data_IF_938484639215
#
_entry.id   IF_938484639215
#
_cell.length_a   1.000
_cell.length_b   1.000
_cell.length_c   1.000
_cell.angle_alpha   90.00
_cell.angle_beta   90.00
_cell.angle_gamma   90.00
#
_symmetry.space_group_name_H-M   'P 1'
#
loop_
_entity.id
_entity.type
_entity.pdbx_description
1 polymer ?
#
# COMPACT_ATOMS: atom_id res chain seq x y z
N UNK A 1 -19.55 -8.85 -16.34
CA UNK A 1 -20.47 -8.50 -17.59
C UNK A 1 -21.14 -6.76 -16.56
N UNK A 2 -21.25 -6.73 -15.30
CA UNK A 2 -21.61 -5.12 -15.10
C UNK A 2 -20.95 -4.01 -14.97
N UNK A 3 -19.12 -4.57 -15.19
CA UNK A 3 -18.51 -3.09 -15.29
C UNK A 3 -18.35 -3.51 -17.22
N UNK A 4 -18.44 -4.29 -17.74
CA UNK A 4 -18.07 -4.22 -18.79
C UNK A 4 -19.26 -3.36 -19.72
N UNK A 5 -20.50 -3.73 -18.81
CA UNK A 5 -21.45 -2.75 -19.71
C UNK A 5 -21.47 -1.43 -19.08
N UNK A 6 -21.30 -1.36 -17.74
CA UNK A 6 -20.86 0.46 -16.95
C UNK A 6 -19.70 1.51 -18.04
N UNK A 7 -19.17 0.32 -18.44
CA UNK A 7 -17.40 0.90 -19.44
C UNK A 7 -17.74 0.65 -20.43
N UNK A 8 -18.66 0.60 -21.52
CA UNK A 8 -18.94 0.09 -22.88
C UNK A 8 -18.34 1.39 -23.93
N UNK A 9 -18.41 2.28 -23.11
CA UNK A 9 -17.89 3.37 -23.69
C UNK A 9 -16.80 4.09 -23.72
N UNK A 10 -16.32 4.01 -22.90
CA UNK A 10 -15.07 4.18 -22.35
C UNK A 10 -14.10 3.58 -22.90
N UNK A 11 -12.18 3.82 -23.10
CA UNK A 11 -11.53 3.10 -23.13
C UNK A 11 -10.71 2.12 -22.53
N UNK A 12 -11.06 2.24 -21.00
CA UNK A 12 -10.33 1.05 -20.47
C UNK A 12 -12.17 0.74 -19.11
N UNK A 13 -12.08 -0.42 -18.88
CA UNK A 13 -13.06 -0.73 -17.56
C UNK A 13 -12.98 -0.10 -16.47
N UNK A 14 -11.84 -0.77 -16.20
CA UNK A 14 -10.99 -0.25 -14.70
C UNK A 14 -9.89 0.07 -14.51
N UNK A 15 -9.42 1.02 -13.33
CA UNK A 15 -7.80 1.19 -13.19
C UNK A 15 -7.09 -0.45 -12.07
N UNK A 16 -6.00 -0.56 -12.57
CA UNK A 16 -5.58 -1.43 -11.55
C UNK A 16 -4.16 -1.06 -11.37
N UNK A 17 -3.43 -1.29 -9.90
CA UNK A 17 -2.35 -0.72 -8.86
C UNK A 17 -1.14 -1.52 -9.65
N UNK A 18 -0.15 -1.23 -9.87
CA UNK A 18 0.31 -2.45 -10.61
C UNK A 18 1.92 -1.85 -9.54
N UNK A 19 3.23 -2.33 -8.61
CA UNK A 19 4.15 -2.56 -8.19
C UNK A 19 5.29 -3.68 -8.50
N UNK A 20 4.83 -4.05 -9.76
CA UNK A 20 5.91 -5.63 -9.78
C UNK A 20 5.86 -6.41 -8.83
N UNK A 21 5.19 -6.62 -7.87
CA UNK A 21 5.14 -7.42 -6.78
C UNK A 21 4.06 -8.49 -7.56
N UNK A 22 4.25 -9.15 -6.69
CA UNK A 22 3.32 -10.62 -6.99
C UNK A 22 2.29 -10.11 -7.21
N UNK A 23 1.42 -9.64 -5.94
CA UNK A 23 -0.02 -9.21 -6.02
C UNK A 23 -0.97 -8.62 -6.81
N UNK A 24 0.22 -7.96 -6.91
CA UNK A 24 -0.51 -6.77 -8.30
C UNK A 24 -0.42 -7.21 -9.31
N UNK A 25 0.48 -7.60 -9.96
CA UNK A 25 1.39 -8.58 -10.85
C UNK A 25 0.24 -9.77 -11.63
N UNK A 26 -0.90 -10.31 -10.50
CA UNK A 26 -1.37 -11.57 -10.77
C UNK A 26 -2.86 -10.54 -10.63
N UNK A 27 -3.26 -9.69 -9.93
CA UNK A 27 -3.99 -9.39 -10.45
C UNK A 27 -4.51 -8.61 -11.92
N UNK A 28 -3.42 -7.61 -12.47
CA UNK A 28 -3.38 -7.41 -13.16
C UNK A 28 -3.96 -8.93 -14.52
N UNK A 29 -2.79 -9.73 -14.47
CA UNK A 29 -3.15 -10.97 -14.98
C UNK A 29 -4.78 -10.97 -14.96
N UNK A 30 -5.65 -11.91 -13.73
CA UNK A 30 -6.66 -11.51 -13.21
C UNK A 30 -7.38 -10.88 -14.21
N UNK A 31 -7.57 -9.75 -13.90
CA UNK A 31 -8.60 -9.01 -14.50
C UNK A 31 -8.70 -8.70 -15.98
N UNK A 32 -7.07 -8.71 -16.93
CA UNK A 32 -7.08 -9.00 -18.58
C UNK A 32 -7.69 -10.46 -18.63
N UNK A 33 -7.20 -11.55 -18.23
CA UNK A 33 -6.93 -12.85 -19.09
C UNK A 33 -8.47 -13.45 -18.60
N UNK A 34 -8.43 -13.70 -17.50
CA UNK A 34 -9.53 -14.39 -16.54
C UNK A 34 -11.32 -13.15 -16.64
N UNK A 35 -10.86 -12.01 -16.26
CA UNK A 35 -12.43 -11.27 -16.37
C UNK A 35 -12.63 -10.51 -17.88
N UNK A 36 -11.36 -10.63 -18.37
CA UNK A 36 -11.54 -10.21 -19.93
C UNK A 36 -11.72 -8.74 -19.97
N UNK A 37 -11.53 -8.01 -19.01
CA UNK A 37 -11.84 -6.01 -19.14
C UNK A 37 -10.44 -5.66 -19.50
N UNK A 38 -10.79 -5.01 -19.83
CA UNK A 38 -9.73 -3.58 -20.31
C UNK A 38 -9.63 -2.56 -19.59
N UNK A 39 -8.17 -2.98 -18.36
CA UNK A 39 -7.34 -2.20 -17.45
C UNK A 39 -6.33 -1.18 -17.99
N UNK A 40 -6.39 -0.11 -17.21
CA UNK A 40 -5.40 0.69 -17.30
C UNK A 40 -4.93 0.15 -16.44
N UNK A 41 -3.33 0.06 -16.42
CA UNK A 41 -2.56 0.05 -15.09
C UNK A 41 -1.60 1.23 -15.34
N UNK A 42 -1.63 1.48 -13.44
CA UNK A 42 -1.25 2.47 -13.18
C UNK A 42 0.03 2.38 -12.04
N UNK A 43 1.16 2.83 -12.04
CA UNK A 43 2.31 2.76 -11.20
C UNK A 43 2.34 4.25 -10.64
N UNK A 44 2.35 4.60 -9.33
CA UNK A 44 3.27 5.43 -8.77
C UNK A 44 5.09 5.01 -8.41
N UNK A 45 5.59 5.86 -9.26
CA UNK A 45 7.29 6.08 -9.15
C UNK A 45 7.53 6.48 -7.88
N UNK A 46 7.75 6.39 -6.75
CA UNK A 46 8.26 7.28 -5.84
C UNK A 46 9.97 7.36 -5.42
N UNK A 47 10.85 6.85 -6.52
CA UNK A 47 12.01 6.46 -6.71
C UNK A 47 12.96 5.24 -6.17
N UNK A 48 11.84 4.60 -5.38
CA UNK A 48 12.26 2.91 -4.33
C UNK A 48 12.16 1.75 -4.92
N UNK A 49 11.78 2.06 -6.01
CA UNK A 49 11.64 0.51 -6.79
C UNK A 49 12.98 -0.37 -6.86
N UNK A 50 12.63 -1.82 -6.74
CA UNK A 50 14.01 -2.64 -7.22
C UNK A 50 13.78 -2.20 -8.48
N UNK A 51 15.32 -3.05 -9.17
CA UNK A 51 15.55 -3.16 -11.12
C UNK A 51 14.64 -4.24 -10.74
N UNK A 52 14.06 -5.45 -9.94
CA UNK A 52 13.42 -6.33 -10.58
C UNK A 52 11.55 -5.65 -10.49
N UNK A 53 11.47 -5.08 -10.01
CA UNK A 53 9.98 -4.86 -9.38
C UNK A 53 10.19 -4.25 -10.87
N UNK A 54 10.44 -2.94 -11.37
CA UNK A 54 10.71 -1.77 -12.68
C UNK A 54 10.59 -2.92 -13.76
N UNK A 55 11.07 -4.20 -13.92
CA UNK A 55 11.47 -5.01 -14.79
C UNK A 55 10.07 -6.20 -15.16
N UNK A 56 9.36 -6.46 -13.84
CA UNK A 56 8.15 -6.88 -14.14
C UNK A 56 7.03 -6.31 -14.74
N UNK A 57 7.65 -5.00 -13.87
CA UNK A 57 5.94 -3.83 -14.49
C UNK A 57 5.56 -3.92 -15.77
N UNK A 58 7.09 -3.79 -16.42
CA UNK A 58 7.23 -3.53 -18.17
C UNK A 58 6.86 -4.84 -18.60
N UNK A 59 7.45 -5.91 -18.31
CA UNK A 59 7.46 -7.15 -18.45
C UNK A 59 5.99 -7.46 -18.86
N UNK A 60 5.12 -7.44 -17.76
CA UNK A 60 3.56 -7.97 -17.33
C UNK A 60 2.80 -7.06 -18.31
N UNK A 61 2.99 -5.72 -18.17
CA UNK A 61 2.03 -4.46 -18.83
C UNK A 61 2.54 -5.08 -20.99
N UNK A 62 3.52 -5.09 -21.12
CA UNK A 62 3.71 -5.59 -22.42
C UNK A 62 3.29 -6.62 -22.67
N UNK A 63 3.41 -7.99 -21.89
CA UNK A 63 2.91 -9.29 -22.28
C UNK A 63 1.64 -9.49 -22.46
N UNK A 64 0.93 -9.02 -21.56
CA UNK A 64 -0.55 -8.46 -21.00
C UNK A 64 -1.30 -7.50 -22.40
N UNK A 65 -0.41 -7.03 -23.49
CA UNK A 65 -0.73 -5.69 -23.59
C UNK A 65 -1.91 -5.19 -23.16
N UNK A 66 -1.33 -4.21 -22.14
CA UNK A 66 -2.15 -3.51 -21.06
C UNK A 66 -0.96 -1.93 -21.52
N UNK A 67 -2.14 -0.60 -21.42
CA UNK A 67 -1.30 0.40 -21.12
C UNK A 67 -0.86 0.34 -19.96
N UNK A 68 0.16 1.26 -19.59
CA UNK A 68 0.87 1.79 -18.58
C UNK A 68 0.91 3.51 -18.45
N UNK A 69 0.25 3.60 -17.30
CA UNK A 69 0.11 5.12 -16.81
C UNK A 69 1.27 4.78 -15.77
N UNK A 70 2.58 5.79 -16.06
CA UNK A 70 3.41 6.14 -14.42
C UNK A 70 3.29 7.78 -14.43
N UNK A 71 3.07 7.50 -12.86
CA UNK A 71 3.14 9.17 -12.25
C UNK A 71 4.14 8.80 -11.55
N UNK A 72 5.53 9.42 -11.80
CA UNK A 72 6.51 10.36 -11.32
C UNK A 72 6.06 10.76 -9.44
N UNK A 73 6.81 10.90 -9.04
CA UNK A 73 6.31 11.21 -8.00
C UNK A 73 7.61 12.96 -7.70
N UNK A 74 7.09 14.02 -7.04
CA UNK A 74 7.97 15.09 -7.00
C UNK A 74 8.93 15.11 -5.98
N UNK A 75 10.20 14.44 -6.23
CA UNK A 75 10.84 14.04 -5.79
C UNK A 75 11.90 14.58 -4.94
N UNK A 76 12.03 16.21 -4.40
CA UNK A 76 12.35 16.83 -3.24
C UNK A 76 10.97 16.94 -2.58
N UNK A 77 9.89 16.92 -2.87
CA UNK A 77 8.67 17.20 -2.04
C UNK A 77 8.28 16.07 -1.33
N UNK A 78 8.62 14.61 -1.89
CA UNK A 78 8.41 13.13 -1.64
C UNK A 78 9.66 12.97 -0.47
N UNK A 79 10.74 12.79 -0.39
CA UNK A 79 11.77 13.05 0.34
C UNK A 79 11.80 13.84 1.64
N UNK A 80 11.43 15.02 1.62
CA UNK A 80 11.22 15.62 2.85
C UNK A 80 9.99 15.12 3.34
N UNK A 81 9.11 14.60 2.65
CA UNK A 81 7.59 14.37 3.68
C UNK A 81 8.28 13.09 4.31
N UNK A 82 8.75 12.28 3.17
CA UNK A 82 9.40 10.47 4.43
C UNK A 82 10.26 10.80 5.19
N UNK A 83 11.25 11.83 5.00
CA UNK A 83 12.02 12.05 6.11
C UNK A 83 11.38 12.93 7.00
N UNK A 84 10.18 13.11 6.75
CA UNK A 84 9.62 13.86 8.25
C UNK A 84 9.39 12.63 8.95
N UNK A 85 8.82 12.16 8.64
CA UNK A 85 8.20 10.37 9.33
C UNK A 85 9.64 9.64 10.13
N UNK A 86 10.56 9.25 9.08
CA UNK A 86 11.91 8.84 9.99
C UNK A 86 12.01 9.45 11.19
N UNK A 87 11.80 10.97 10.95
CA UNK A 87 12.52 12.11 12.41
C UNK A 87 11.30 11.90 13.12
N UNK A 88 10.19 11.98 12.92
CA UNK A 88 9.15 11.91 13.89
C UNK A 88 9.20 10.30 14.96
N UNK A 89 9.26 9.38 13.77
CA UNK A 89 9.85 8.38 15.03
C UNK A 89 8.54 7.50 15.12
N UNK A 90 7.80 7.84 13.90
CA UNK A 90 6.35 6.52 13.92
C UNK A 90 7.17 5.52 13.15
N UNK A 91 6.17 4.57 13.30
CA UNK A 91 5.83 3.18 13.08
C UNK A 91 5.63 2.83 11.59
N UNK A 92 5.01 4.19 10.72
CA UNK A 92 4.45 3.98 9.37
C UNK A 92 5.21 5.19 8.77
N UNK A 93 6.74 4.69 8.18
CA UNK A 93 7.36 5.63 7.63
C UNK A 93 7.14 5.36 6.14
N UNK A 94 6.27 4.56 5.64
CA UNK A 94 6.01 4.17 4.43
C UNK A 94 4.02 5.29 4.08
N UNK A 95 3.94 5.65 5.05
CA UNK A 95 2.92 6.23 4.15
C UNK A 95 2.60 7.31 3.33
N UNK A 96 3.62 7.79 3.32
CA UNK A 96 3.88 8.81 2.12
C UNK A 96 3.92 8.14 0.36
N UNK A 97 4.13 6.99 0.51
CA UNK A 97 3.94 6.06 -0.69
C UNK A 97 2.64 5.83 -0.84
N UNK A 98 2.04 5.03 0.23
CA UNK A 98 0.75 4.55 0.21
C UNK A 98 -0.38 5.67 0.12
N UNK A 99 -0.35 6.97 0.32
CA UNK A 99 -1.19 8.06 -0.02
C UNK A 99 -1.02 8.33 -1.44
N UNK A 100 0.29 8.37 -1.59
CA UNK A 100 0.80 8.84 -2.94
C UNK A 100 0.05 7.83 -4.01
N UNK A 101 0.14 6.45 -4.06
CA UNK A 101 -0.22 5.55 -4.50
C UNK A 101 -1.79 5.44 -4.96
N UNK A 102 -2.60 5.68 -3.68
CA UNK A 102 -3.85 5.86 -3.58
C UNK A 102 -4.25 7.28 -4.35
N UNK A 103 -3.76 8.44 -4.20
CA UNK A 103 -3.95 9.72 -4.64
C UNK A 103 -4.34 9.42 -6.42
N UNK A 104 -2.68 8.68 -6.60
CA UNK A 104 -2.77 8.43 -8.44
C UNK A 104 -3.86 7.69 -8.90
N UNK A 105 -3.92 6.62 -8.08
CA UNK A 105 -5.01 5.74 -8.57
C UNK A 105 -6.54 6.21 -9.33
N UNK A 106 -6.68 7.12 -7.91
CA UNK A 106 -8.01 7.95 -8.21
C UNK A 106 -8.34 8.88 -8.97
N UNK A 107 -7.38 9.88 -9.38
CA UNK A 107 -7.29 10.72 -9.97
C UNK A 107 -6.86 10.59 -11.01
N UNK A 108 -6.21 9.39 -11.60
CA UNK A 108 -6.35 8.57 -12.88
C UNK A 108 -8.38 8.35 -13.56
N UNK A 109 -8.38 7.47 -11.97
CA UNK A 109 -9.30 6.52 -12.73
C UNK A 109 -10.89 7.36 -12.72
N UNK A 110 -10.47 8.89 -12.36
CA UNK A 110 -11.94 10.29 -11.97
C UNK A 110 -11.34 10.81 -13.40
N UNK A 111 -9.93 11.31 -13.85
CA UNK A 111 -9.94 12.08 -15.01
C UNK A 111 -10.16 10.51 -16.48
N UNK A 112 -10.03 9.34 -16.13
CA UNK A 112 -10.54 8.54 -17.18
C UNK A 112 -12.00 8.38 -17.60
N UNK A 113 -12.66 8.82 -16.09
CA UNK A 113 -14.26 8.54 -16.12
C UNK A 113 -14.72 7.30 -15.79
N UNK A 114 -13.52 6.22 -15.21
CA UNK A 114 -13.44 5.08 -14.45
C UNK A 114 -13.91 4.82 -13.26
N UNK A 115 -15.04 3.77 -13.41
CA UNK A 115 -15.83 3.76 -11.88
C UNK A 115 -15.20 2.79 -11.11
N UNK A 116 -14.13 2.03 -11.64
CA UNK A 116 -13.32 0.50 -11.09
C UNK A 116 -12.32 1.10 -10.98
N UNK A 117 -12.09 0.59 -9.44
CA UNK A 117 -10.41 0.60 -9.36
C UNK A 117 -9.78 -0.31 -8.19
N UNK A 118 -9.02 -1.31 -8.88
CA UNK A 118 -8.40 -3.06 -8.78
C UNK A 118 -7.53 -2.36 -7.67
N UNK A 119 -7.36 -3.21 -6.74
CA UNK A 119 -6.65 -3.50 -5.81
C UNK A 119 -5.85 -5.07 -5.35
N UNK A 120 -4.71 -5.04 -5.52
CA UNK A 120 -3.94 -6.20 -5.45
C UNK A 120 -4.09 -6.87 -3.11
N UNK A 121 -4.47 -5.41 -2.80
CA UNK A 121 -4.53 -6.13 -1.29
C UNK A 121 -5.26 -7.22 -1.17
N UNK A 122 -4.98 -8.09 0.23
CA UNK A 122 -5.95 -9.49 0.76
C UNK A 122 -5.77 -9.38 2.13
N UNK A 123 -6.92 -9.52 2.39
CA UNK A 123 -6.90 -9.73 3.60
C UNK A 123 -6.51 -11.27 4.32
N UNK A 124 -6.83 -12.48 3.02
CA UNK A 124 -6.44 -13.69 3.54
C UNK A 124 -4.86 -14.00 3.67
N UNK A 125 -4.28 -13.29 2.93
CA UNK A 125 -2.83 -13.33 2.99
C UNK A 125 -1.63 -12.70 3.48
N UNK A 126 -2.30 -11.25 3.71
CA UNK A 126 -1.64 -9.93 4.40
C UNK A 126 -2.03 -9.87 5.62
N UNK A 127 -3.21 -9.90 6.33
CA UNK A 127 -3.89 -9.46 7.10
C UNK A 127 -4.68 -8.17 7.37
N UNK A 128 -4.85 -7.68 8.25
CA UNK A 128 -5.07 -6.35 8.53
C UNK A 128 -4.49 -5.90 9.72
N UNK A 129 -3.46 -5.10 9.50
CA UNK A 129 -2.75 -4.65 10.81
C UNK A 129 -3.18 -3.36 11.57
N UNK A 130 -3.01 -3.53 12.66
CA UNK A 130 -3.57 -2.73 13.66
C UNK A 130 -3.43 -1.24 13.75
N UNK A 131 -4.59 -0.32 13.81
CA UNK A 131 -4.10 1.22 13.54
C UNK A 131 -2.68 1.80 14.21
N UNK A 132 -2.67 1.33 14.91
CA UNK A 132 -1.28 1.74 15.91
C UNK A 132 -0.24 1.21 15.40
N UNK A 133 0.41 0.42 14.09
CA UNK A 133 1.08 0.21 13.08
C UNK A 133 1.18 1.24 12.14
N UNK A 134 -0.29 1.18 11.24
CA UNK A 134 -0.15 1.89 9.98
C UNK A 134 -1.10 2.72 10.32
N UNK A 135 -1.59 3.57 9.81
CA UNK A 135 -2.46 4.72 9.77
C UNK A 135 -2.06 5.58 8.78
N UNK A 136 -3.23 6.10 8.02
CA UNK A 136 -3.23 6.72 6.56
C UNK A 136 -4.12 8.03 6.23
N UNK A 137 -3.81 8.96 6.57
CA UNK A 137 -4.73 10.24 5.76
C UNK A 137 -3.65 11.28 5.30
N UNK A 138 -3.99 12.54 4.75
CA UNK A 138 -3.48 13.64 4.34
C UNK A 138 -3.70 14.20 5.29
N UNK A 139 -3.93 14.60 6.35
CA UNK A 139 -3.75 15.48 7.74
C UNK A 139 -2.86 15.02 8.66
N UNK A 140 -2.59 14.06 8.38
CA UNK A 140 -2.01 12.88 9.23
C UNK A 140 -0.18 13.36 8.67
N UNK A 141 -0.22 13.25 7.76
CA UNK A 141 0.92 14.04 6.42
C UNK A 141 1.31 15.44 6.98
N UNK A 142 0.46 16.03 6.75
CA UNK A 142 0.64 17.43 7.20
C UNK A 142 0.87 17.80 8.09
N UNK A 143 0.54 17.05 9.44
CA UNK A 143 0.66 17.15 10.69
C UNK A 143 1.84 16.79 10.89
N UNK A 144 2.64 15.78 11.00
CA UNK A 144 3.68 15.20 10.69
C UNK A 144 5.09 16.04 10.11
N UNK A 145 4.79 16.63 8.33
CA UNK A 145 5.40 17.35 8.20
C UNK A 145 5.70 18.56 8.84
N UNK A 146 4.70 19.41 8.95
CA UNK A 146 4.61 20.79 10.06
C UNK A 146 5.59 20.54 10.48
N UNK A 147 5.76 19.67 11.59
CA UNK A 147 6.82 19.47 13.07
C UNK A 147 7.84 19.44 12.44
N UNK A 148 8.24 17.82 11.63
CA UNK A 148 9.04 17.61 11.73
C UNK A 148 10.06 17.37 10.09
N UNK A 149 9.20 18.33 9.27
CA UNK A 149 9.78 18.54 7.98
C UNK A 149 10.24 20.17 7.74
N UNK A 150 10.65 20.13 6.86
CA UNK A 150 11.20 21.52 6.16
C UNK A 150 10.19 22.08 5.10
N UNK A 151 9.53 23.24 4.43
CA UNK A 151 8.94 23.73 3.38
C UNK A 151 7.92 23.29 3.25
N UNK A 152 6.98 23.26 2.09
CA UNK A 152 5.49 23.10 1.88
C UNK A 152 5.36 21.83 1.29
N UNK A 153 4.07 21.85 1.27
CA UNK A 153 3.56 20.59 0.41
C UNK A 153 2.71 20.51 -1.00
N UNK A 154 2.65 21.41 -1.65
CA UNK A 154 2.08 21.99 -2.98
C UNK A 154 2.19 21.23 -3.69
N UNK A 155 3.39 20.54 -3.53
CA UNK A 155 4.00 19.26 -4.76
C UNK A 155 3.63 17.62 -4.71
N UNK A 156 3.22 17.79 -3.22
CA UNK A 156 3.16 16.29 -2.35
C UNK A 156 1.53 15.80 -3.00
N UNK A 157 1.48 14.67 -3.48
CA UNK A 157 0.12 13.59 -4.22
C UNK A 157 -0.74 13.24 -2.77
N UNK A 158 -0.60 14.22 -1.93
CA UNK A 158 -1.99 14.14 -1.08
C UNK A 158 -3.15 13.68 -1.27
N UNK A 159 -3.57 12.72 -0.35
CA UNK A 159 -4.76 12.62 -0.45
C UNK A 159 -5.93 13.19 1.21
N UNK A 160 -6.68 13.82 0.96
CA UNK A 160 -7.64 14.49 1.62
C UNK A 160 -8.93 13.94 1.50
N UNK A 161 -9.78 14.17 2.62
CA UNK A 161 -11.42 13.79 3.17
C UNK A 161 -11.95 14.35 1.82
N UNK A 162 -11.89 15.30 1.42
CA UNK A 162 -12.46 16.30 0.28
C UNK A 162 -12.11 15.53 -1.20
N UNK A 163 -10.57 15.27 -1.29
CA UNK A 163 -10.87 14.06 -2.31
C UNK A 163 -11.49 12.75 -2.60
N UNK A 164 -11.62 12.14 -1.38
CA UNK A 164 -12.08 11.08 -1.02
C UNK A 164 -14.20 11.35 -1.67
N UNK A 165 -14.64 12.23 -0.91
CA UNK A 165 -15.61 13.08 -1.42
C UNK A 165 -15.86 13.21 -2.92
N UNK A 166 -15.16 13.74 -3.47
CA UNK A 166 -15.24 14.53 -4.89
C UNK A 166 -15.19 12.94 -5.92
N UNK A 167 -14.23 11.93 -5.00
CA UNK A 167 -14.41 10.97 -6.24
C UNK A 167 -16.13 10.05 -6.01
N UNK A 168 -15.92 9.93 -4.86
CA UNK A 168 -17.30 8.56 -4.40
C UNK A 168 -18.67 9.58 -4.99
N UNK A 169 -18.81 10.99 -4.69
CA UNK A 169 -20.05 11.23 -4.89
C UNK A 169 -20.08 11.62 -6.30
N UNK A 170 -19.22 12.41 -7.08
CA UNK A 170 -19.04 12.85 -8.60
C UNK A 170 -18.69 11.47 -9.40
N UNK A 171 -17.91 10.88 -8.87
CA UNK A 171 -17.55 9.66 -10.14
C UNK A 171 -18.06 8.36 -9.77
N UNK A 172 -18.80 7.88 -7.86
CA UNK A 172 -19.21 6.89 -7.81
C UNK A 172 -17.71 5.77 -7.66
N UNK A 173 -16.39 6.07 -7.74
CA UNK A 173 -15.61 5.51 -7.55
C UNK A 173 -15.40 4.28 -6.56
N UNK A 174 -15.36 2.94 -6.90
CA UNK A 174 -15.72 1.85 -6.18
C UNK A 174 -14.07 1.20 -6.39
N UNK A 175 -13.15 0.76 -5.34
CA UNK A 175 -12.62 -0.01 -5.22
C UNK A 175 -13.04 -1.22 -5.22
N UNK A 176 -12.10 -2.40 -5.88
CA UNK A 176 -12.53 -3.70 -5.45
C UNK A 176 -11.34 -4.30 -5.44
N UNK A 177 -11.54 -5.51 -4.39
CA UNK A 177 -10.27 -5.87 -3.73
C UNK A 177 -10.58 -7.85 -4.25
N UNK A 178 -10.09 -7.99 -5.63
CA UNK A 178 -10.36 -9.53 -5.89
C UNK A 178 -10.05 -10.31 -5.56
N UNK A 179 -8.96 -10.56 -5.15
CA UNK A 179 -7.91 -11.29 -4.40
C UNK A 179 -8.90 -12.41 -3.19
N UNK A 180 -9.34 -11.51 -2.53
CA UNK A 180 -10.51 -11.83 -1.20
C UNK A 180 -11.45 -12.89 -1.69
N UNK A 181 -11.51 -13.18 -2.87
CA UNK A 181 -12.70 -14.01 -3.61
C UNK A 181 -12.53 -15.18 -4.28
N UNK A 182 -11.54 -14.93 -4.66
CA UNK A 182 -11.06 -15.96 -5.67
C UNK A 182 -9.76 -16.82 -4.41
N UNK A 183 -9.68 -18.36 -5.21
CA UNK A 183 -8.60 -19.41 -4.94
C UNK A 183 -7.16 -18.19 -5.02
N UNK A 184 -6.46 -18.19 -4.26
CA UNK A 184 -5.10 -17.53 -4.39
C UNK A 184 -4.24 -18.12 -3.33
N UNK A 185 -3.01 -19.23 -4.22
CA UNK A 185 -2.17 -19.66 -3.23
C UNK A 185 -0.88 -18.89 -3.92
N UNK A 186 0.26 -18.94 -3.09
CA UNK A 186 1.41 -18.00 -3.53
C UNK A 186 2.25 -19.22 -5.12
N UNK A 187 2.52 -20.42 -4.21
CA UNK A 187 3.60 -21.05 -5.46
C UNK A 187 2.32 -21.03 -6.67
N UNK A 188 1.24 -21.35 -6.76
CA UNK A 188 0.79 -21.49 -8.30
C UNK A 188 0.82 -19.98 -9.06
N UNK A 189 0.54 -18.94 -8.12
CA UNK A 189 0.44 -17.59 -8.68
C UNK A 189 1.85 -17.46 -8.88
N UNK A 190 3.31 -17.37 -8.63
CA UNK A 190 4.16 -17.73 -9.18
C UNK A 190 5.20 -18.26 -10.27
N UNK A 191 4.47 -19.24 -9.88
CA UNK A 191 4.32 -20.44 -11.17
C UNK A 191 3.54 -19.74 -12.08
N UNK A 192 2.53 -18.85 -12.44
CA UNK A 192 1.56 -18.33 -13.45
C UNK A 192 2.15 -17.37 -13.68
N UNK A 193 2.65 -16.52 -13.03
CA UNK A 193 3.53 -15.21 -13.49
C UNK A 193 4.85 -15.42 -13.85
N UNK A 194 5.50 -16.49 -13.82
CA UNK A 194 7.05 -17.10 -14.30
C UNK A 194 6.81 -17.86 -15.92
N UNK A 195 5.88 -18.12 -15.87
CA UNK A 195 5.78 -19.00 -17.07
C UNK A 195 4.66 -18.23 -17.64
N UNK A 196 3.99 -17.33 -17.59
CA UNK A 196 2.48 -16.52 -18.87
C UNK A 196 3.51 -15.11 -18.53
N UNK A 197 4.33 -15.20 -17.82
CA UNK A 197 4.44 -13.54 -18.12
C UNK A 197 6.13 -12.76 -17.25
N UNK A 198 6.64 -13.87 -17.71
CA UNK A 198 8.22 -13.51 -17.36
C UNK A 198 8.35 -12.93 -16.48
N UNK A 199 7.81 -12.94 -15.10
CA UNK A 199 8.29 -12.17 -14.16
C UNK A 199 8.82 -12.77 -13.33
N UNK A 200 9.98 -12.12 -12.40
CA UNK A 200 11.15 -12.43 -11.44
C UNK A 200 10.39 -12.30 -9.99
N UNK A 201 11.08 -12.89 -9.00
CA UNK A 201 11.26 -13.02 -7.94
C UNK A 201 12.30 -11.86 -7.27
N UNK A 202 11.37 -11.11 -6.27
CA UNK A 202 12.26 -9.89 -5.82
C UNK A 202 13.13 -10.09 -4.31
N UNK A 203 12.66 -11.51 -3.99
CA UNK A 203 13.48 -11.68 -2.59
C UNK A 203 12.60 -12.08 -1.46
N UNK A 204 11.16 -11.16 -0.92
CA UNK A 204 11.00 -11.24 0.02
C UNK A 204 9.42 -10.68 -0.08
N UNK A 205 8.33 -10.70 0.67
CA UNK A 205 7.00 -10.04 0.84
C UNK A 205 7.10 -8.41 1.07
N UNK A 206 6.72 -7.67 0.25
CA UNK A 206 6.93 -6.16 -0.24
C UNK A 206 8.55 -5.48 -0.28
N UNK A 207 9.36 -6.38 -0.69
CA UNK A 207 10.92 -5.90 -1.33
C UNK A 207 10.95 -5.86 -2.60
N UNK A 208 9.63 -5.55 -3.30
CA UNK A 208 9.70 -4.84 -4.26
C UNK A 208 9.92 -3.38 -4.54
N UNK A 209 9.76 -2.61 -3.22
CA UNK A 209 10.23 -1.10 -2.86
C UNK A 209 11.51 -1.56 -1.59
N UNK A 210 12.67 -0.81 -1.97
CA UNK A 210 13.73 -0.64 -1.43
C UNK A 210 13.67 -0.08 0.40
N UNK A 211 12.38 0.86 0.17
CA UNK A 211 12.33 1.69 1.14
C UNK A 211 11.15 1.04 2.02
N UNK A 212 10.33 0.35 1.68
CA UNK A 212 9.82 -0.33 2.27
C UNK A 212 10.43 -1.82 3.04
N UNK A 213 11.14 -2.30 2.25
CA UNK A 213 12.04 -3.79 2.24
C UNK A 213 12.81 -3.11 3.74
N UNK A 214 13.35 -2.01 3.57
CA UNK A 214 14.11 -1.50 5.09
C UNK A 214 13.37 -1.28 6.37
N UNK A 215 11.91 -0.89 5.93
CA UNK A 215 11.14 -0.46 6.96
C UNK A 215 10.72 -2.42 7.68
N UNK A 216 10.29 -2.97 6.84
CA UNK A 216 9.75 -4.22 7.23
C UNK A 216 10.93 -4.97 7.80
N UNK A 217 12.44 -4.99 7.64
CA UNK A 217 12.91 -5.90 7.59
C UNK A 217 14.12 -5.21 8.82
N UNK A 218 13.97 -4.10 8.87
CA UNK A 218 14.98 -3.75 10.03
C UNK A 218 14.10 -2.58 10.89
N UNK A 219 13.75 -0.95 9.90
CA UNK A 219 13.53 -0.56 11.65
C UNK A 219 12.21 -0.40 11.93
N UNK A 220 11.38 -1.51 11.58
CA UNK A 220 9.84 -1.76 12.92
C UNK A 220 10.66 -2.59 13.66
N UNK A 221 11.15 -4.33 12.98
CA UNK A 221 11.95 -4.71 14.34
C UNK A 221 12.61 -4.41 14.92
N UNK A 222 13.82 -3.78 14.86
CA UNK A 222 14.68 -2.76 15.75
C UNK A 222 14.16 -1.42 16.77
N UNK A 223 13.15 -0.63 16.03
CA UNK A 223 12.44 0.20 17.18
C UNK A 223 11.22 0.16 17.50
N UNK A 224 10.16 -0.87 17.46
CA UNK A 224 9.02 -0.81 17.78
C UNK A 224 9.22 -2.18 17.90
N UNK A 225 9.48 -3.15 18.31
CA UNK A 225 9.48 -4.59 18.28
C UNK A 225 8.27 -5.14 17.36
N UNK A 226 8.21 -4.44 16.28
CA UNK A 226 7.28 -4.85 15.46
C UNK A 226 7.72 -5.80 13.78
N UNK A 227 6.89 -7.14 14.13
CA UNK A 227 7.33 -8.19 13.42
C UNK A 227 5.99 -8.03 12.56
N UNK A 228 5.86 -7.74 10.69
CA UNK A 228 5.25 -7.55 9.98
C UNK A 228 4.67 -8.72 9.60
N UNK A 229 5.64 -9.77 9.43
CA UNK A 229 4.83 -11.44 9.02
C UNK A 229 3.98 -11.94 9.95
N UNK A 230 3.95 -11.06 11.10
CA UNK A 230 2.99 -12.01 12.12
C UNK A 230 1.40 -11.81 11.81
N UNK A 231 1.59 -10.36 10.55
CA UNK A 231 -0.30 -10.00 10.40
C UNK A 231 -0.37 -11.20 9.19
N UNK A 232 0.31 -11.39 8.05
CA UNK A 232 0.27 -12.30 7.76
C UNK A 232 0.30 -13.67 7.55
N UNK A 233 1.04 -14.21 8.66
CA UNK A 233 1.22 -15.63 8.90
C UNK A 233 0.03 -15.90 9.50
N UNK A 234 -0.71 -14.79 10.12
CA UNK A 234 -1.93 -14.62 10.80
C UNK A 234 -3.58 -15.16 10.23
N UNK A 235 -2.62 -14.24 9.00
CA UNK A 235 -3.78 -14.78 7.83
C UNK A 235 -4.05 -15.81 6.95
N UNK A 236 -2.87 -16.56 6.50
CA UNK A 236 -2.70 -17.67 6.30
C UNK A 236 -3.28 -18.83 7.21
N UNK A 237 -2.86 -18.55 7.81
CA UNK A 237 -3.69 -19.47 9.24
C UNK A 237 -4.80 -19.85 9.23
N UNK A 238 -5.98 -18.44 9.57
CA UNK A 238 -7.11 -18.01 9.50
C UNK A 238 -7.86 -18.75 7.90
N UNK A 239 -6.68 -18.68 7.11
CA UNK A 239 -7.27 -19.11 5.59
C UNK A 239 -7.00 -20.40 5.40
N UNK A 240 -6.92 -21.18 6.55
CA UNK A 240 -6.54 -22.94 6.03
C UNK A 240 -4.79 -22.73 5.35
N UNK A 241 -4.39 -21.84 4.94
CA UNK A 241 -3.17 -21.86 3.76
C UNK A 241 -1.77 -22.65 4.82
N UNK A 242 -1.76 -22.27 6.12
CA UNK A 242 -0.48 -22.43 6.57
C UNK A 242 -0.76 -23.21 7.87
N UNK A 243 0.02 -23.86 8.14
CA UNK A 243 -0.68 -24.25 10.18
C UNK A 243 0.25 -23.27 10.67
N UNK A 244 0.07 -23.49 12.10
CA UNK A 244 0.11 -22.93 13.06
C UNK A 244 1.92 -22.99 13.34
N UNK A 245 2.36 -24.72 13.31
CA UNK A 245 3.60 -24.75 13.29
C UNK A 245 4.41 -24.23 12.18
N UNK A 246 4.42 -24.24 11.28
CA UNK A 246 4.71 -23.57 10.10
C UNK A 246 5.17 -22.57 10.03
N UNK A 247 3.96 -21.23 10.64
CA UNK A 247 4.33 -20.03 10.73
C UNK A 247 5.64 -19.86 11.96
N UNK A 248 5.16 -20.71 12.99
CA UNK A 248 6.47 -20.63 14.32
C UNK A 248 7.80 -20.27 13.66
N UNK A 249 7.86 -21.37 12.63
CA UNK A 249 8.96 -21.81 12.40
C UNK A 249 9.53 -20.53 12.17
N UNK A 250 8.60 -20.15 11.20
CA UNK A 250 9.26 -18.64 9.86
C UNK A 250 9.61 -17.57 11.07
N UNK A 251 8.61 -17.30 12.06
CA UNK A 251 8.78 -15.85 13.13
C UNK A 251 10.38 -16.95 14.05
N UNK A 252 10.51 -18.10 13.83
CA UNK A 252 12.20 -18.29 14.63
C UNK A 252 13.40 -17.39 13.60
N UNK A 253 12.82 -17.75 12.58
CA UNK A 253 14.05 -16.68 11.53
C UNK A 253 14.22 -15.43 11.57
N UNK A 254 15.45 -14.48 11.81
CA UNK A 254 15.25 -13.15 11.82
C UNK A 254 14.57 -12.96 10.06
N UNK A 255 13.90 -11.58 10.07
CA UNK A 255 12.94 -10.76 8.51
C UNK A 255 14.54 -10.74 7.97
N UNK A 256 14.39 -11.39 6.58
CA UNK A 256 15.88 -11.54 5.75
C UNK A 256 16.34 -9.89 5.27
N UNK A 257 17.54 -9.66 5.20
CA UNK A 257 18.04 -8.65 5.00
C UNK A 257 19.51 -9.42 5.03
N UNK A 258 19.64 -9.68 3.82
CA UNK A 258 21.19 -10.09 3.09
C UNK A 258 21.93 -9.02 3.28
N UNK A 259 22.02 -7.51 3.54
CA UNK A 259 22.83 -6.56 3.13
C UNK A 259 22.20 -5.73 4.13
N UNK A 260 21.83 -5.26 5.18
CA UNK A 260 21.20 -4.85 6.14
C UNK A 260 21.68 -2.70 6.10
N UNK A 261 23.08 -3.14 6.54
CA UNK A 261 23.60 -2.18 6.45
C UNK A 261 23.82 -0.81 5.27
N UNK A 262 24.18 -1.82 4.20
CA UNK A 262 24.41 -1.08 2.76
C UNK A 262 22.82 -0.37 2.15
N UNK A 263 21.90 -1.54 2.68
CA UNK A 263 20.45 -0.74 2.67
C UNK A 263 19.81 0.33 3.39
N UNK A 264 20.46 0.70 4.56
CA UNK A 264 20.13 1.17 5.61
C UNK A 264 21.26 3.00 5.14
N UNK A 265 22.38 2.36 4.80
CA UNK A 265 23.03 3.66 3.91
C UNK A 265 22.13 4.39 3.01
N UNK A 266 22.25 3.45 1.69
CA UNK A 266 21.45 3.59 0.91
C UNK A 266 19.93 4.64 1.12
N UNK A 267 19.59 4.11 1.88
CA UNK A 267 17.53 5.09 2.20
C UNK A 267 18.00 6.36 2.64
N UNK A 268 18.59 6.09 4.04
CA UNK A 268 19.33 7.44 4.59
C UNK A 268 20.19 8.55 3.78
N UNK A 269 20.52 7.98 3.19
CA UNK A 269 21.64 8.36 1.88
C UNK A 269 20.50 9.47 0.87
N UNK A 270 19.38 8.46 0.68
CA UNK A 270 18.95 9.16 -0.65
C UNK A 270 17.39 9.89 0.01
N UNK A 271 17.44 9.86 1.22
CA UNK A 271 16.55 10.72 2.13
C UNK A 271 16.90 12.00 2.37
N UNK A 272 18.49 11.99 2.35
CA UNK A 272 19.27 13.32 3.45
C UNK A 272 18.96 13.36 4.66
N UNK A 273 18.93 11.85 5.20
CA UNK A 273 19.09 11.52 6.84
C UNK A 273 20.28 11.42 7.30
N UNK A 274 21.11 12.60 8.03
CA UNK A 274 21.66 12.06 8.48
C UNK A 274 22.72 10.45 9.71
N UNK A 275 23.35 10.54 9.94
CA UNK A 275 23.55 8.90 10.75
C UNK A 275 23.28 9.37 12.36
N UNK A 276 23.75 10.94 12.62
CA UNK A 276 23.08 11.68 13.83
C UNK A 276 21.69 11.70 14.03
N UNK A 277 20.80 12.45 13.24
CA UNK A 277 19.60 12.80 12.97
C UNK A 277 18.84 11.00 12.67
N UNK A 278 19.35 10.22 12.23
CA UNK A 278 18.51 8.47 12.03
C UNK A 278 18.54 8.33 14.03
N UNK A 279 20.13 8.23 14.46
CA UNK A 279 20.65 8.11 15.64
C UNK A 279 19.45 8.38 16.28
N UNK A 280 19.60 9.78 16.41
CA UNK A 280 18.66 9.95 17.11
C UNK A 280 17.04 10.42 17.63
N UNK A 281 16.57 10.41 16.32
CA UNK A 281 14.92 9.79 16.09
C UNK A 281 15.18 8.13 17.05
N UNK A 282 15.71 7.61 16.82
CA UNK A 282 15.34 5.87 16.44
C UNK A 282 16.04 5.61 18.35
N UNK A 283 16.52 6.62 19.16
CA UNK A 283 16.63 6.75 20.77
C UNK A 283 14.98 7.44 21.48
N UNK A 284 14.20 8.13 20.51
CA UNK A 284 13.19 8.88 21.17
C UNK A 284 11.83 8.15 21.10
N UNK A 285 11.00 8.68 21.87
CA UNK A 285 10.02 7.61 22.61
C UNK A 285 9.26 7.42 21.27
N UNK A 286 8.63 5.90 21.04
CA UNK A 286 7.94 5.93 19.71
C UNK A 286 6.73 6.76 19.69
N UNK A 287 6.18 7.24 18.81
CA UNK A 287 4.94 8.07 18.64
C UNK A 287 4.16 7.06 17.60
N UNK A 288 2.58 7.47 17.80
CA UNK A 288 2.16 6.32 16.43
C UNK A 288 1.05 8.11 15.88
N UNK A 289 -0.04 7.64 15.54
CA UNK A 289 -0.84 8.86 14.66
C UNK A 289 -1.62 9.76 15.57
N UNK A 290 -2.04 8.86 17.15
CA UNK A 290 -2.52 9.37 17.67
C UNK A 290 -1.85 10.86 18.15
N UNK A 291 -0.43 10.65 18.33
CA UNK A 291 0.56 12.29 18.85
C UNK A 291 0.44 13.39 17.76
N UNK A 292 -0.27 13.18 16.65
CA UNK A 292 -0.73 13.89 15.51
C UNK A 292 -1.96 14.33 15.34
N UNK A 293 -2.20 15.67 14.42
CA UNK A 293 -3.41 15.74 14.02
C UNK A 293 -3.59 14.67 12.71
N UNK A 294 -4.96 14.34 13.09
CA UNK A 294 -5.50 13.33 11.80
C UNK A 294 -7.71 13.47 12.06
N UNK A 295 -7.49 12.60 10.86
CA UNK A 295 -9.39 12.61 10.61
C UNK A 295 -9.69 11.47 12.02
N UNK A 296 -8.75 10.88 12.48
CA UNK A 296 -9.59 9.60 13.33
C UNK A 296 -10.52 10.28 14.00
N UNK A 297 -10.26 11.31 14.82
CA UNK A 297 -10.90 11.98 15.94
C UNK A 297 -12.11 12.24 15.33
N UNK A 298 -12.72 12.59 14.09
CA UNK A 298 -13.24 13.11 12.94
C UNK A 298 -14.60 11.38 13.08
N UNK A 299 -13.72 10.60 12.71
CA UNK A 299 -14.51 9.58 12.34
C UNK A 299 -14.96 9.13 13.82
N UNK A 300 -14.29 8.98 15.02
CA UNK A 300 -14.37 8.44 16.65
C UNK A 300 -15.90 9.28 16.97
N UNK A 301 -15.84 10.85 16.54
CA UNK A 301 -16.96 11.36 16.74
C UNK A 301 -18.45 11.13 16.05
N UNK A 302 -18.46 10.85 14.71
CA UNK A 302 -19.31 10.23 14.20
C UNK A 302 -19.48 9.12 14.01
N UNK A 303 -18.98 7.79 14.70
CA UNK A 303 -18.86 6.61 15.32
C UNK A 303 -20.64 6.08 14.90
N UNK A 304 -21.21 6.50 15.47
CA UNK A 304 -22.94 5.92 15.42
C UNK A 304 -23.26 5.89 13.59
N UNK A 305 -23.27 7.21 13.45
CA UNK A 305 -23.88 7.55 11.62
C UNK A 305 -22.72 7.03 10.98
N UNK A 306 -21.25 6.15 11.18
CA UNK A 306 -20.45 5.56 10.37
C UNK A 306 -21.04 3.83 10.96
N UNK A 307 -21.52 3.61 11.36
CA UNK A 307 -22.07 2.21 11.78
C UNK A 307 -23.46 1.82 11.16
N UNK A 308 -24.40 2.93 11.07
CA UNK A 308 -25.49 2.88 10.02
C UNK A 308 -25.31 2.97 8.22
N UNK A 309 -24.56 3.83 8.25
CA UNK A 309 -23.64 3.54 7.00
C UNK A 309 -23.06 1.81 6.72
N UNK A 310 -22.32 1.20 7.40
CA UNK A 310 -21.72 0.03 7.13
C UNK A 310 -22.78 -0.62 7.34
N UNK A 311 -24.05 -0.58 8.49
CA UNK A 311 -25.32 -1.18 8.06
C UNK A 311 -25.91 -1.21 6.90
N UNK A 312 -26.05 -0.32 6.71
CA UNK A 312 -26.71 -0.27 4.64
C UNK A 312 -25.76 -0.15 3.66
N UNK A 313 -24.36 -1.29 3.86
CA UNK A 313 -23.35 -1.41 3.38
C UNK A 313 -23.01 -0.40 2.43
N UNK A 314 -23.00 1.01 2.74
CA UNK A 314 -22.10 2.01 2.18
C UNK A 314 -20.75 1.95 2.65
N UNK A 315 -20.49 1.48 3.57
CA UNK A 315 -19.03 1.26 3.92
C UNK A 315 -18.99 -0.07 4.11
N UNK A 316 -17.55 -0.41 3.62
CA UNK A 316 -17.17 -1.92 3.81
C UNK A 316 -16.64 -1.97 5.14
N UNK A 317 -17.33 -3.61 5.41
CA UNK A 317 -17.45 -4.12 6.81
C UNK A 317 -15.67 -4.41 7.10
N UNK A 318 -14.29 -4.41 6.21
CA UNK A 318 -13.10 -4.22 6.80
C UNK A 318 -12.72 -3.03 7.16
N UNK A 319 -13.35 -1.63 6.56
CA UNK A 319 -12.67 -0.24 6.55
C UNK A 319 -13.69 -0.06 8.02
N UNK A 320 -14.89 -0.67 8.20
CA UNK A 320 -15.19 -0.30 9.58
C UNK A 320 -14.67 -0.79 10.84
N UNK A 321 -14.30 -2.36 11.03
CA UNK A 321 -13.43 -3.17 11.51
C UNK A 321 -12.21 -2.66 12.34
N UNK A 322 -11.55 -2.00 11.12
CA UNK A 322 -10.07 -1.27 11.07
C UNK A 322 -10.22 -0.40 12.23
N UNK A 323 -11.44 0.62 11.98
CA UNK A 323 -11.85 2.05 12.37
C UNK A 323 -11.93 1.67 13.90
N UNK A 324 -13.13 0.51 14.05
CA UNK A 324 -14.01 0.76 15.68
C UNK A 324 -14.25 -0.76 15.65
N UNK A 325 -13.59 -1.97 15.46
CA UNK A 325 -12.92 -3.34 15.57
C UNK A 325 -12.62 -3.47 17.14
N UNK A 326 -11.89 -2.63 18.18
CA UNK A 326 -12.18 -2.65 19.02
C UNK A 326 -12.65 -2.42 20.40
N UNK A 327 -14.22 -2.29 19.75
CA UNK A 327 -15.11 -2.47 20.57
C UNK A 327 -15.90 -3.50 20.25
N UNK A 328 -15.80 -4.66 20.40
CA UNK A 328 -16.30 -6.11 19.87
C UNK A 328 -15.52 -6.71 21.77
#
# INVERSE_FOLDING_TARGET
>A
DKIKKESEKLAFDCVVGVSGGRDSSYLLYYVKKILGLRPLAVHYDNGFDSDASVSNIFNVCKTLNVELETKVADWETFKKVTKSFFLAGVSDPDTPTDVGIFKTMYDVAYREKIQYVFNGHSFRTEGIEPLDWTYMDGKYIQSIHKKYGDGDLNNFDNFYITDLLKYKFLRRIKTILPLNYIEYSYDKVEEVLKKELGWVHYGGHHHESLLTKFVVSSYLPKKFNIDRRMTSLSAMIRSNKMTKLEAKKILQTKPETVDEDNLREYILGKLDISQEEFKKSFKEKNKNFRDFKTYYNIFKYFKYPIKVLYKLNFIPKLLYLRYFGSDY
#
